data_IF_612395956947
#
_entry.id   IF_612395956947
#
_cell.length_a   1.000
_cell.length_b   1.000
_cell.length_c   1.000
_cell.angle_alpha   90.00
_cell.angle_beta   90.00
_cell.angle_gamma   90.00
#
_symmetry.space_group_name_H-M   'P 1'
#
loop_
_entity.id
_entity.type
_entity.pdbx_description
1 polymer ?
#
# COMPACT_ATOMS: atom_id res chain seq x y z
N UNK A 1 0.35 5.04 -15.93
CA UNK A 1 0.24 6.64 -16.66
C UNK A 1 0.00 6.46 -18.24
N UNK A 2 1.20 5.19 -18.60
CA UNK A 2 0.54 5.38 -19.78
C UNK A 2 -0.78 4.54 -20.92
N UNK A 3 -1.27 3.55 -20.14
CA UNK A 3 -2.52 3.42 -20.34
C UNK A 3 -3.72 4.15 -20.63
N UNK A 4 -3.34 5.03 -19.01
CA UNK A 4 -4.75 5.98 -19.27
C UNK A 4 -4.06 7.21 -20.13
N UNK A 5 -3.13 7.38 -20.49
CA UNK A 5 -2.91 8.24 -21.59
C UNK A 5 -3.36 7.92 -23.55
N UNK A 6 -3.33 6.61 -23.34
CA UNK A 6 -3.86 6.01 -24.60
C UNK A 6 -5.65 6.08 -24.66
N UNK A 7 -5.58 6.07 -23.14
CA UNK A 7 -7.36 5.88 -23.22
C UNK A 7 -7.73 7.11 -23.61
N UNK A 8 -7.26 8.31 -22.95
CA UNK A 8 -7.89 9.86 -22.94
C UNK A 8 -7.37 10.48 -24.30
N UNK A 9 -6.19 10.02 -24.72
CA UNK A 9 -6.17 10.20 -26.33
C UNK A 9 -6.99 9.93 -27.61
N UNK A 10 -8.04 8.17 -26.70
CA UNK A 10 -8.88 7.32 -27.80
C UNK A 10 -10.22 8.43 -27.85
N UNK A 11 -10.51 8.65 -26.19
CA UNK A 11 -11.36 9.67 -26.34
C UNK A 11 -11.92 10.65 -26.66
N UNK A 12 -10.55 11.28 -26.95
CA UNK A 12 -10.85 13.06 -27.25
C UNK A 12 -11.10 12.78 -28.46
N UNK A 13 -10.06 11.48 -29.58
CA UNK A 13 -10.08 11.37 -30.60
C UNK A 13 -11.58 10.93 -31.24
N UNK A 14 -12.33 10.33 -30.23
CA UNK A 14 -13.65 9.79 -30.52
C UNK A 14 -14.38 11.26 -30.32
N UNK A 15 -14.43 12.12 -29.24
CA UNK A 15 -15.34 13.33 -29.35
C UNK A 15 -15.00 14.10 -30.14
N UNK A 16 -13.90 14.37 -31.16
CA UNK A 16 -13.59 15.18 -31.87
C UNK A 16 -13.74 14.68 -33.02
N UNK A 17 -13.91 13.40 -33.45
CA UNK A 17 -14.21 12.74 -34.35
C UNK A 17 -15.97 12.99 -34.76
N UNK A 18 -17.35 12.48 -33.57
CA UNK A 18 -18.08 12.70 -33.47
C UNK A 18 -18.90 14.26 -33.74
N UNK A 19 -17.66 15.09 -33.31
CA UNK A 19 -18.55 16.31 -33.32
C UNK A 19 -18.38 17.04 -34.81
N UNK A 20 -17.22 16.33 -35.15
CA UNK A 20 -17.27 17.06 -36.99
C UNK A 20 -17.93 15.95 -37.40
N UNK A 21 -18.62 15.04 -37.43
CA UNK A 21 -19.58 14.08 -37.95
C UNK A 21 -21.05 15.13 -37.83
N UNK A 22 -20.97 15.56 -36.33
CA UNK A 22 -22.71 16.21 -36.17
C UNK A 22 -22.68 17.64 -37.11
N UNK A 23 -21.02 18.16 -36.80
CA UNK A 23 -21.56 19.63 -37.33
C UNK A 23 -21.52 19.61 -38.90
N UNK A 24 -20.83 18.39 -39.35
CA UNK A 24 -20.80 18.47 -41.06
C UNK A 24 -21.75 17.37 -41.40
N UNK A 25 -23.37 17.19 -40.62
CA UNK A 25 -24.12 16.40 -40.88
C UNK A 25 -25.04 16.89 -41.82
N UNK A 26 -24.98 17.92 -43.06
CA UNK A 26 -25.44 18.56 -43.83
C UNK A 26 -24.66 18.16 -45.21
N UNK A 27 -23.39 18.29 -44.86
CA UNK A 27 -22.82 18.27 -46.28
C UNK A 27 -22.98 16.19 -47.09
N UNK A 28 -23.34 16.03 -47.94
CA UNK A 28 -23.00 14.86 -48.43
C UNK A 28 -22.29 13.60 -48.37
N UNK A 29 -21.06 14.31 -48.07
CA UNK A 29 -19.92 13.59 -47.75
C UNK A 29 -19.79 12.81 -46.16
N UNK A 30 -20.47 13.48 -45.45
CA UNK A 30 -20.75 12.93 -43.62
C UNK A 30 -21.85 12.56 -43.65
N UNK A 31 -23.07 12.61 -44.55
CA UNK A 31 -24.51 12.23 -44.81
C UNK A 31 -25.12 10.72 -44.10
N UNK A 32 -24.08 9.79 -45.04
CA UNK A 32 -24.13 8.27 -45.17
C UNK A 32 -22.99 7.80 -44.23
N UNK A 33 -22.03 8.21 -42.96
CA UNK A 33 -21.57 7.88 -42.31
C UNK A 33 -22.01 7.29 -41.34
N UNK A 34 -21.66 5.60 -40.88
CA UNK A 34 -22.22 4.48 -40.21
C UNK A 34 -21.80 4.65 -39.03
N UNK A 35 -22.61 5.41 -37.96
CA UNK A 35 -21.91 6.20 -36.46
C UNK A 35 -21.42 4.67 -34.98
N UNK A 36 -22.13 3.47 -36.03
CA UNK A 36 -21.66 2.15 -35.60
C UNK A 36 -20.28 1.96 -35.92
N UNK A 37 -19.72 2.62 -37.00
CA UNK A 37 -18.44 2.28 -37.40
C UNK A 37 -17.32 2.67 -36.92
N UNK A 38 -17.93 4.03 -36.54
CA UNK A 38 -16.66 4.95 -35.76
C UNK A 38 -16.94 4.86 -34.26
N UNK A 39 -17.09 3.92 -33.65
CA UNK A 39 -17.27 3.57 -31.95
C UNK A 39 -16.22 1.83 -32.28
N UNK A 40 -16.44 0.83 -33.46
CA UNK A 40 -15.96 -0.02 -34.17
C UNK A 40 -14.28 0.47 -34.32
N UNK A 41 -14.19 1.62 -35.10
CA UNK A 41 -12.78 1.93 -35.41
C UNK A 41 -12.00 2.19 -34.29
N UNK A 42 -12.20 3.43 -33.34
CA UNK A 42 -11.81 3.64 -32.20
C UNK A 42 -11.72 1.68 -31.22
N UNK A 43 -12.81 1.35 -31.03
CA UNK A 43 -12.41 -0.29 -30.04
C UNK A 43 -11.36 -0.52 -30.88
N UNK A 44 -11.49 -0.54 -32.34
CA UNK A 44 -10.00 -1.32 -32.72
C UNK A 44 -9.04 -0.67 -33.02
N UNK A 45 -8.61 0.90 -32.74
CA UNK A 45 -7.64 1.44 -32.78
C UNK A 45 -6.70 1.22 -31.14
N UNK A 46 -7.70 1.33 -30.15
CA UNK A 46 -7.48 1.26 -28.96
C UNK A 46 -6.71 0.12 -28.71
N UNK A 47 -7.51 -1.51 -29.03
CA UNK A 47 -6.75 -2.63 -29.27
C UNK A 47 -5.74 -2.62 -29.86
N UNK A 48 -5.30 -2.43 -31.03
CA UNK A 48 -4.10 -2.51 -31.72
C UNK A 48 -3.23 -1.25 -31.13
N UNK A 49 -3.08 -0.33 -30.75
CA UNK A 49 -2.40 0.54 -29.97
C UNK A 49 -2.25 -0.42 -28.93
N UNK A 50 -2.82 -0.82 -28.15
CA UNK A 50 -2.39 -1.60 -26.57
C UNK A 50 -1.22 -3.01 -27.15
N UNK A 51 -1.76 -3.49 -28.00
CA UNK A 51 -1.06 -4.70 -28.71
C UNK A 51 -0.23 -4.28 -29.49
N UNK A 52 0.28 -3.56 -30.00
CA UNK A 52 1.52 -2.79 -30.35
C UNK A 52 2.62 -2.67 -29.83
N UNK A 53 1.86 -1.88 -28.74
CA UNK A 53 3.23 -1.06 -27.79
C UNK A 53 3.45 -2.13 -26.78
N UNK A 54 2.76 -3.59 -26.91
CA UNK A 54 3.05 -4.62 -25.87
C UNK A 54 4.04 -5.73 -26.69
N UNK A 55 3.90 -6.00 -27.75
CA UNK A 55 4.86 -6.40 -28.80
C UNK A 55 6.17 -5.68 -28.95
N UNK A 56 6.11 -4.30 -28.65
CA UNK A 56 7.35 -3.83 -28.82
C UNK A 56 8.11 -3.67 -27.59
N UNK A 57 7.57 -3.45 -26.53
CA UNK A 57 8.11 -4.19 -25.25
C UNK A 57 8.97 -5.25 -24.81
N UNK A 58 7.53 -6.33 -25.14
CA UNK A 58 8.06 -7.72 -24.99
C UNK A 58 9.40 -7.59 -26.28
N UNK A 59 9.45 -7.18 -27.65
CA UNK A 59 10.81 -7.38 -28.52
C UNK A 59 12.21 -6.48 -27.72
N UNK A 60 11.57 -5.73 -27.31
CA UNK A 60 12.83 -4.14 -26.66
C UNK A 60 13.64 -5.28 -25.50
N UNK A 61 12.61 -5.66 -24.31
CA UNK A 61 13.03 -6.72 -23.67
C UNK A 61 13.73 -7.51 -24.20
N UNK A 62 13.84 -8.93 -25.07
CA UNK A 62 14.15 -9.45 -25.44
C UNK A 62 15.45 -9.12 -26.16
N UNK A 63 15.62 -8.52 -26.75
CA UNK A 63 16.80 -7.48 -27.28
C UNK A 63 17.92 -7.47 -25.79
N UNK A 64 17.41 -6.34 -24.88
CA UNK A 64 18.08 -6.13 -24.23
C UNK A 64 18.34 -7.20 -23.09
N UNK A 65 17.95 -8.01 -22.73
CA UNK A 65 18.54 -9.97 -21.96
C UNK A 65 19.37 -10.18 -23.03
N UNK A 66 19.36 -10.03 -24.72
CA UNK A 66 20.30 -10.53 -25.24
C UNK A 66 21.72 -9.23 -25.10
N UNK A 67 21.42 -9.10 -24.72
CA UNK A 67 22.91 -7.74 -24.62
C UNK A 67 22.67 -6.92 -25.66
N UNK A 68 21.95 -6.59 -26.40
CA UNK A 68 21.42 -5.71 -27.16
C UNK A 68 21.03 -4.52 -26.81
N UNK A 69 21.25 -3.03 -27.43
CA UNK A 69 20.92 -1.96 -26.54
C UNK A 69 20.85 -1.31 -25.47
N UNK A 70 21.87 -1.93 -24.57
CA UNK A 70 22.36 -2.22 -23.90
C UNK A 70 23.11 -0.48 -22.97
N UNK A 71 23.10 0.38 -21.88
CA UNK A 71 23.36 1.49 -20.97
C UNK A 71 24.22 1.13 -20.68
N UNK A 72 25.71 1.36 -20.83
CA UNK A 72 26.56 1.58 -19.97
C UNK A 72 26.60 2.78 -18.95
N UNK A 73 26.59 2.32 -17.50
CA UNK A 73 26.05 3.05 -16.02
C UNK A 73 27.47 2.78 -15.56
N UNK A 74 27.86 3.84 -14.93
CA UNK A 74 28.93 3.93 -13.61
C UNK A 74 28.18 4.39 -12.43
N UNK A 75 28.69 3.71 -11.66
CA UNK A 75 28.51 3.76 -9.89
C UNK A 75 29.35 4.61 -9.26
N UNK A 76 28.80 5.93 -8.42
CA UNK A 76 30.08 6.32 -7.96
C UNK A 76 29.62 6.56 -6.32
N UNK A 77 30.45 5.95 -5.48
CA UNK A 77 30.28 5.53 -4.19
C UNK A 77 29.38 3.75 -4.28
N UNK A 78 30.65 2.82 -3.20
CA UNK A 78 30.08 2.04 -2.93
C UNK A 78 29.00 1.90 -1.64
N UNK A 79 28.18 2.06 -1.67
CA UNK A 79 27.24 1.56 -0.24
C UNK A 79 26.37 0.64 -0.58
N UNK A 80 25.02 0.45 0.38
CA UNK A 80 24.14 -0.93 0.28
C UNK A 80 23.12 -0.17 -0.66
N UNK A 81 23.14 1.13 -1.31
CA UNK A 81 22.36 1.57 -2.12
C UNK A 81 23.26 0.54 -3.57
N UNK A 82 24.37 1.12 -3.75
CA UNK A 82 24.87 0.64 -5.23
C UNK A 82 25.05 -1.06 -5.21
N UNK A 83 25.03 -1.77 -3.61
CA UNK A 83 24.36 -2.90 -3.85
C UNK A 83 23.11 -3.77 -4.81
N UNK A 84 22.08 -2.64 -3.69
CA UNK A 84 20.84 -2.67 -3.63
C UNK A 84 20.15 -2.58 -5.85
N UNK A 85 21.04 -1.82 -5.79
CA UNK A 85 20.95 -1.47 -7.35
C UNK A 85 21.68 -2.84 -8.47
N UNK A 86 22.66 -3.13 -8.03
CA UNK A 86 23.27 -4.00 -8.52
C UNK A 86 22.66 -5.42 -8.69
N UNK A 87 22.04 -5.91 -7.17
CA UNK A 87 21.06 -6.60 -7.36
C UNK A 87 19.68 -6.57 -8.29
N UNK A 88 19.19 -5.45 -8.23
CA UNK A 88 18.06 -4.88 -9.17
C UNK A 88 18.34 -5.23 -10.27
N UNK A 89 19.83 -4.67 -11.28
CA UNK A 89 19.94 -4.66 -12.38
C UNK A 89 20.31 -6.69 -13.04
N UNK A 90 20.72 -7.37 -12.17
CA UNK A 90 21.20 -8.91 -12.30
C UNK A 90 19.91 -9.23 -12.15
N UNK A 91 18.94 -9.30 -11.48
CA UNK A 91 17.69 -9.66 -11.52
C UNK A 91 17.15 -9.49 -12.92
N UNK A 92 16.46 -8.16 -13.10
CA UNK A 92 15.99 -7.45 -14.26
C UNK A 92 16.85 -7.08 -15.69
N UNK A 93 17.39 -8.10 -16.37
CA UNK A 93 18.18 -7.88 -17.07
C UNK A 93 17.87 -7.08 -18.49
N UNK A 94 16.31 -7.55 -18.64
CA UNK A 94 15.72 -6.55 -19.72
C UNK A 94 15.71 -5.26 -19.19
N UNK A 95 16.26 -4.33 -18.36
CA UNK A 95 16.28 -2.97 -18.17
C UNK A 95 17.54 -2.34 -19.14
N UNK A 96 18.33 -3.53 -19.30
CA UNK A 96 19.54 -2.95 -20.37
C UNK A 96 20.84 -1.80 -19.68
N UNK A 97 21.00 -2.14 -18.46
CA UNK A 97 21.79 -2.09 -18.06
C UNK A 97 23.07 -2.90 -17.71
N UNK A 98 24.28 -2.39 -17.89
CA UNK A 98 25.42 -2.87 -18.30
C UNK A 98 26.37 -1.98 -17.12
N UNK A 99 26.26 -2.46 -15.96
CA UNK A 99 27.63 -1.80 -15.06
C UNK A 99 28.89 -1.49 -15.48
N UNK A 100 29.61 -0.57 -15.71
CA UNK A 100 31.17 -0.83 -15.94
C UNK A 100 32.39 -0.80 -15.05
N UNK A 101 31.76 -0.77 -13.77
CA UNK A 101 32.39 -0.80 -12.37
C UNK A 101 32.20 0.59 -11.29
N UNK A 102 32.14 0.36 -10.36
CA UNK A 102 32.33 1.39 -9.02
C UNK A 102 33.67 2.64 -9.15
N UNK A 103 33.08 3.83 -8.74
CA UNK A 103 34.32 4.54 -7.98
C UNK A 103 33.94 4.63 -6.80
N UNK A 104 35.14 4.43 -5.99
CA UNK A 104 35.50 4.71 -4.80
C UNK A 104 36.38 4.94 -4.15
N UNK A 105 36.14 5.95 -2.38
CA UNK A 105 37.35 6.51 -2.00
C UNK A 105 37.94 5.92 -0.66
N UNK A 106 36.54 4.93 -0.12
CA UNK A 106 37.43 3.88 1.51
C UNK A 106 37.28 2.29 0.56
N UNK A 107 37.15 1.43 -0.56
CA UNK A 107 36.94 0.10 -0.96
C UNK A 107 38.15 0.39 -2.00
N UNK A 108 38.93 -0.68 -1.87
CA UNK A 108 40.31 -1.29 -1.96
C UNK A 108 39.87 -1.52 -3.57
N UNK A 109 40.69 -1.38 -4.69
CA UNK A 109 40.83 -1.41 -6.16
C UNK A 109 40.78 -2.74 -5.85
N UNK A 110 39.59 -2.98 -7.35
CA UNK A 110 39.36 -4.75 -7.51
C UNK A 110 38.35 -5.20 -6.78
N UNK A 111 37.97 -4.93 -5.12
CA UNK A 111 36.97 -5.08 -4.84
C UNK A 111 35.80 -5.55 -5.58
N UNK A 112 35.25 -6.60 -5.79
CA UNK A 112 33.91 -7.22 -6.72
C UNK A 112 32.42 -7.50 -5.74
N UNK A 113 31.67 -6.89 -6.29
CA UNK A 113 30.29 -7.18 -5.77
C UNK A 113 29.44 -7.56 -7.00
N UNK A 114 28.59 -9.32 -6.81
CA UNK A 114 28.27 -9.80 -8.07
C UNK A 114 28.69 -9.69 -9.72
N UNK A 115 30.11 -9.41 -9.56
CA UNK A 115 30.65 -9.21 -10.94
C UNK A 115 31.03 -7.57 -11.07
N UNK A 116 30.34 -7.08 -10.41
CA UNK A 116 31.32 -5.05 -10.57
C UNK A 116 32.18 -5.10 -9.52
N UNK A 117 33.38 -4.36 -9.93
CA UNK A 117 34.52 -4.36 -9.62
C UNK A 117 34.67 -2.46 -9.15
N UNK A 118 35.08 -2.45 -7.89
CA UNK A 118 36.02 -0.99 -8.32
C UNK A 118 36.92 -0.77 -8.91
N UNK A 119 36.67 0.23 -9.76
CA UNK A 119 37.88 0.82 -11.14
C UNK A 119 38.84 1.42 -10.41
N UNK A 120 38.48 2.65 -9.68
CA UNK A 120 39.20 3.81 -9.48
C UNK A 120 38.23 4.41 -8.14
N UNK A 121 39.18 5.64 -8.42
CA UNK A 121 38.41 6.84 -6.75
C UNK A 121 37.72 7.74 -7.24
N UNK A 122 37.03 8.28 -6.96
CA UNK A 122 35.91 9.58 -7.18
C UNK A 122 36.64 9.87 -7.79
N UNK A 123 38.27 10.68 -7.62
CA UNK A 123 38.13 12.28 -8.46
C UNK A 123 39.00 11.13 -9.67
N UNK A 124 38.77 10.06 -10.36
CA UNK A 124 39.32 9.39 -11.62
C UNK A 124 37.71 9.84 -12.34
N UNK A 125 37.05 10.30 -11.76
CA UNK A 125 35.46 10.47 -12.35
C UNK A 125 35.81 11.64 -13.49
N UNK A 126 36.53 12.03 -13.51
CA UNK A 126 36.95 13.76 -14.86
C UNK A 126 37.51 12.72 -16.16
N UNK A 127 38.17 12.30 -15.52
CA UNK A 127 39.32 11.02 -16.80
C UNK A 127 38.16 10.20 -17.03
N UNK A 128 37.62 9.10 -16.54
CA UNK A 128 36.09 8.66 -17.20
C UNK A 128 35.24 9.14 -17.71
N UNK A 129 35.00 10.13 -17.88
CA UNK A 129 34.13 11.21 -18.36
C UNK A 129 34.46 11.53 -19.00
N UNK A 130 36.00 11.95 -19.73
CA UNK A 130 36.40 12.37 -20.73
C UNK A 130 36.65 11.44 -22.41
N UNK A 131 36.47 10.11 -21.37
CA UNK A 131 36.57 8.88 -22.63
C UNK A 131 35.18 8.90 -23.59
N UNK A 132 34.14 9.40 -23.08
CA UNK A 132 32.86 9.37 -23.22
C UNK A 132 32.09 8.18 -23.55
N UNK A 133 32.62 7.00 -22.78
CA UNK A 133 32.04 5.59 -22.93
C UNK A 133 31.06 5.28 -21.84
N UNK A 134 29.95 5.92 -21.70
CA UNK A 134 29.20 6.31 -20.71
C UNK A 134 27.94 6.66 -20.96
N UNK A 135 26.76 5.63 -20.37
CA UNK A 135 25.57 6.65 -21.15
C UNK A 135 24.90 6.90 -19.58
N UNK A 136 24.99 6.50 -18.47
CA UNK A 136 24.04 6.93 -17.30
C UNK A 136 25.23 6.86 -16.47
N UNK A 137 25.06 7.63 -15.48
CA UNK A 137 25.84 7.66 -13.87
C UNK A 137 24.71 7.50 -13.15
N UNK A 138 25.58 6.75 -11.78
CA UNK A 138 24.56 6.76 -10.86
C UNK A 138 25.28 6.72 -9.36
N UNK A 139 24.74 8.08 -8.71
CA UNK A 139 25.52 8.56 -7.32
C UNK A 139 25.23 7.90 -6.15
N UNK A 140 25.61 6.73 -5.64
CA UNK A 140 25.37 5.91 -4.77
C UNK A 140 26.20 5.71 -3.48
N UNK A 141 26.61 7.29 -3.09
CA UNK A 141 27.16 7.33 -2.05
C UNK A 141 26.90 7.33 -0.95
N UNK A 142 27.78 6.85 0.19
CA UNK A 142 27.00 6.95 1.65
C UNK A 142 26.84 7.99 2.28
N UNK A 143 25.58 7.87 3.28
CA UNK A 143 25.04 9.74 4.29
C UNK A 143 26.63 10.14 4.07
N UNK A 144 27.55 9.65 5.18
CA UNK A 144 28.55 10.49 5.35
C UNK A 144 29.30 11.28 4.39
N UNK A 145 29.44 10.85 3.32
CA UNK A 145 29.58 11.59 2.00
C UNK A 145 29.08 12.22 0.99
N UNK A 146 27.94 12.96 1.24
CA UNK A 146 27.08 13.78 0.73
C UNK A 146 27.76 14.93 0.94
N UNK A 147 28.80 15.70 1.42
CA UNK A 147 29.83 16.88 1.37
C UNK A 147 30.30 16.35 0.37
N UNK A 148 30.37 15.47 -0.69
CA UNK A 148 31.12 15.45 -2.06
C UNK A 148 30.48 15.39 -3.37
N UNK A 149 28.69 15.36 -2.84
CA UNK A 149 27.79 15.54 -4.29
C UNK A 149 27.91 16.48 -5.01
N UNK A 150 28.37 17.81 -4.44
CA UNK A 150 28.24 19.11 -5.24
C UNK A 150 29.16 18.74 -6.58
N UNK A 151 30.63 18.85 -6.20
CA UNK A 151 31.80 18.12 -6.90
C UNK A 151 31.30 17.37 -7.75
N UNK A 152 30.85 16.10 -7.59
CA UNK A 152 30.66 15.08 -8.51
C UNK A 152 29.20 15.22 -9.45
N UNK A 153 28.44 16.33 -9.07
CA UNK A 153 27.39 16.58 -9.76
C UNK A 153 28.08 18.02 -10.53
N UNK A 154 28.99 18.65 -10.17
CA UNK A 154 29.09 19.77 -11.54
C UNK A 154 30.12 18.66 -12.71
N UNK A 155 31.17 17.98 -12.18
CA UNK A 155 31.94 17.04 -12.69
C UNK A 155 30.85 16.31 -14.14
N UNK A 156 29.91 15.86 -13.42
CA UNK A 156 28.81 14.64 -14.43
C UNK A 156 28.10 16.08 -15.63
N UNK A 157 27.82 17.65 -15.47
CA UNK A 157 26.86 18.26 -15.69
C UNK A 157 27.60 19.00 -16.45
N UNK A 158 29.32 19.12 -16.43
CA UNK A 158 29.97 19.29 -17.33
C UNK A 158 30.23 18.55 -18.87
N UNK A 159 30.03 17.03 -18.09
CA UNK A 159 30.57 15.94 -19.26
C UNK A 159 28.61 15.83 -20.31
N UNK A 160 27.72 16.66 -19.70
CA UNK A 160 26.04 16.33 -20.31
C UNK A 160 25.94 14.75 -20.20
N UNK A 161 26.76 13.62 -19.71
CA UNK A 161 26.23 12.74 -19.28
C UNK A 161 24.69 12.29 -18.31
N UNK A 162 24.19 11.56 -18.69
CA UNK A 162 23.06 11.16 -17.35
C UNK A 162 23.06 10.66 -16.09
N UNK A 163 22.53 11.72 -15.25
CA UNK A 163 23.12 11.10 -14.08
C UNK A 163 22.25 11.29 -13.13
N UNK A 164 21.68 10.06 -12.37
CA UNK A 164 20.73 9.67 -10.92
C UNK A 164 21.50 9.81 -10.02
N UNK A 165 20.76 10.33 -8.94
CA UNK A 165 21.24 9.94 -7.21
C UNK A 165 20.50 8.96 -6.70
N UNK A 166 20.96 8.05 -6.30
CA UNK A 166 20.18 6.57 -5.35
C UNK A 166 21.01 6.92 -3.85
N UNK A 167 19.88 7.97 -3.23
CA UNK A 167 20.45 7.77 -1.85
C UNK A 167 19.94 6.90 -1.22
N UNK A 168 21.44 6.55 -0.18
CA UNK A 168 21.65 5.25 0.90
C UNK A 168 20.70 5.47 2.23
N UNK A 169 19.45 5.47 2.69
CA UNK A 169 19.01 5.45 3.42
C UNK A 169 18.04 4.14 4.24
N UNK A 170 18.54 3.17 3.33
CA UNK A 170 18.10 2.19 3.62
C UNK A 170 17.93 2.19 5.22
N UNK A 171 19.43 2.35 5.93
CA UNK A 171 20.19 2.06 7.54
C UNK A 171 18.55 2.59 8.08
N UNK A 172 18.05 4.03 7.81
CA UNK A 172 17.30 4.63 8.37
C UNK A 172 15.89 4.45 7.94
N UNK A 173 15.50 4.43 7.01
CA UNK A 173 14.08 4.08 6.35
C UNK A 173 13.91 2.90 5.92
N UNK A 174 13.89 1.76 6.71
CA UNK A 174 13.20 0.21 6.69
C UNK A 174 12.18 -0.08 6.18
N UNK A 175 11.52 0.82 5.07
CA UNK A 175 10.13 1.13 4.51
C UNK A 175 10.31 1.35 3.10
N UNK A 176 9.07 1.43 2.28
CA UNK A 176 9.35 2.26 0.98
C UNK A 176 8.81 3.25 1.24
N UNK A 177 9.80 5.11 1.31
CA UNK A 177 9.56 6.19 0.74
C UNK A 177 9.20 6.43 -0.24
N UNK A 178 7.89 7.53 -0.13
CA UNK A 178 7.56 8.31 -1.14
C UNK A 178 7.91 9.63 -0.77
N UNK A 179 8.53 10.15 -2.00
CA UNK A 179 8.72 11.37 -2.78
C UNK A 179 7.90 12.01 -3.33
N UNK A 180 7.66 13.26 -2.80
CA UNK A 180 7.07 14.47 -3.01
C UNK A 180 7.80 15.77 -3.19
N UNK A 181 6.94 16.52 -4.42
CA UNK A 181 7.76 17.80 -4.45
C UNK A 181 6.81 18.65 -4.46
N UNK A 182 6.99 19.43 -3.12
CA UNK A 182 6.47 20.35 -2.41
C UNK A 182 7.43 22.01 -3.31
N UNK A 183 6.85 22.22 -4.59
CA UNK A 183 6.93 23.71 -5.19
C UNK A 183 8.36 23.62 -5.27
N UNK A 184 8.96 22.33 -5.82
CA UNK A 184 10.29 22.54 -6.34
C UNK A 184 11.47 21.91 -5.21
N UNK A 185 10.80 21.77 -3.83
CA UNK A 185 11.31 20.60 -2.79
C UNK A 185 11.70 19.72 -2.65
N UNK A 186 12.12 18.48 -3.09
CA UNK A 186 11.68 17.39 -2.89
C UNK A 186 11.88 16.99 -1.55
N UNK A 187 10.56 16.38 -0.85
CA UNK A 187 10.13 15.57 0.29
C UNK A 187 10.29 14.13 0.33
N UNK A 188 11.09 13.46 0.97
CA UNK A 188 10.69 12.21 1.74
C UNK A 188 9.98 11.14 2.41
N UNK A 189 9.12 11.31 1.98
CA UNK A 189 8.16 10.75 3.55
C UNK A 189 8.80 9.29 3.59
N UNK A 190 8.79 9.02 4.63
CA UNK A 190 9.60 7.66 5.56
C UNK A 190 8.39 6.76 5.18
N UNK A 191 7.19 7.01 5.17
CA UNK A 191 6.35 6.10 4.63
C UNK A 191 5.53 6.45 3.65
N UNK A 192 5.01 5.56 3.24
CA UNK A 192 4.15 5.92 2.40
C UNK A 192 2.56 5.05 2.72
N UNK A 193 1.34 5.99 3.30
CA UNK A 193 -0.03 5.34 3.47
C UNK A 193 -0.81 5.96 2.66
N UNK A 194 -1.22 5.21 1.56
CA UNK A 194 -2.03 5.44 0.54
C UNK A 194 -3.55 6.82 1.23
N UNK A 195 -3.98 5.77 2.33
CA UNK A 195 -4.97 6.68 3.15
C UNK A 195 -5.04 7.98 3.37
N UNK A 196 -3.52 8.65 3.45
CA UNK A 196 -3.42 10.18 3.90
C UNK A 196 -4.00 10.96 2.60
N UNK A 197 -3.91 10.27 1.37
CA UNK A 197 -4.25 11.05 -0.23
C UNK A 197 -6.18 11.05 -0.12
N UNK A 198 -6.63 12.42 -0.24
CA UNK A 198 -7.84 12.71 0.10
C UNK A 198 -8.64 12.18 -1.07
N UNK A 199 -8.51 11.75 -2.07
CA UNK A 199 -9.36 10.29 -2.99
C UNK A 199 -9.80 9.35 -2.26
N UNK A 200 -8.71 8.49 -2.23
CA UNK A 200 -8.40 7.59 -1.68
C UNK A 200 -8.81 7.41 0.22
N UNK A 201 -8.89 8.27 0.77
CA UNK A 201 -9.70 8.89 2.01
C UNK A 201 -11.10 8.66 1.91
N UNK A 202 -11.76 9.18 0.99
CA UNK A 202 -13.11 9.67 0.64
C UNK A 202 -13.52 8.27 -0.14
N UNK A 203 -12.72 7.90 -1.40
CA UNK A 203 -13.48 6.36 -1.73
C UNK A 203 -13.74 5.36 -0.69
N UNK A 204 -12.80 5.23 0.30
CA UNK A 204 -12.47 4.67 1.11
C UNK A 204 -14.05 4.75 2.57
N UNK A 205 -13.98 5.90 3.02
CA UNK A 205 -15.41 6.64 3.46
C UNK A 205 -16.56 6.17 3.29
N UNK A 206 -16.81 6.73 1.87
CA UNK A 206 -17.96 6.23 1.02
C UNK A 206 -18.12 4.41 0.56
N UNK A 207 -17.33 3.38 0.60
CA UNK A 207 -17.45 2.41 0.81
C UNK A 207 -17.73 2.39 2.16
N UNK A 208 -17.18 2.97 3.51
CA UNK A 208 -17.67 2.19 4.74
C UNK A 208 -18.82 2.77 5.06
N UNK A 209 -19.48 4.01 4.64
CA UNK A 209 -20.69 4.54 4.49
C UNK A 209 -21.85 3.41 3.82
N UNK A 210 -21.80 3.28 2.63
CA UNK A 210 -22.58 2.34 1.67
C UNK A 210 -22.43 1.10 2.49
N UNK A 211 -21.50 0.80 2.33
CA UNK A 211 -21.21 -0.97 3.24
C UNK A 211 -21.84 -1.79 4.61
N UNK A 212 -21.40 -0.42 4.87
CA UNK A 212 -22.20 -0.25 6.74
C UNK A 212 -23.20 -0.34 6.75
N UNK A 213 -23.99 0.51 6.02
CA UNK A 213 -25.79 0.47 5.89
C UNK A 213 -26.25 -0.60 5.31
N UNK A 214 -25.69 -1.28 4.15
CA UNK A 214 -26.20 -2.35 3.81
C UNK A 214 -25.99 -3.60 5.14
N UNK A 215 -25.12 -3.36 5.29
CA UNK A 215 -24.63 -4.64 6.60
C UNK A 215 -25.76 -4.31 7.51
N UNK A 216 -25.88 -3.29 8.01
CA UNK A 216 -27.01 -2.75 9.23
C UNK A 216 -28.22 -3.25 8.81
N UNK A 217 -28.90 -2.48 7.57
CA UNK A 217 -29.73 -3.35 6.95
C UNK A 217 -30.43 -4.58 7.17
N UNK A 218 -29.28 -5.21 6.29
CA UNK A 218 -29.46 -6.31 6.21
C UNK A 218 -29.36 -7.50 7.91
N UNK A 219 -28.91 -6.85 8.58
CA UNK A 219 -28.21 -7.73 10.10
C UNK A 219 -29.29 -7.41 11.10
N UNK A 220 -30.11 -6.54 10.68
CA UNK A 220 -31.17 -5.69 11.53
C UNK A 220 -31.85 -6.73 12.60
N UNK A 221 -32.54 -8.05 11.69
CA UNK A 221 -33.48 -8.06 11.95
C UNK A 221 -32.52 -9.73 13.45
N UNK A 222 -31.40 -10.07 12.67
CA UNK A 222 -30.46 -10.41 13.47
C UNK A 222 -29.68 -10.19 14.51
N UNK A 223 -29.62 -8.58 15.00
CA UNK A 223 -29.39 -7.88 15.74
C UNK A 223 -30.49 -7.55 16.77
N UNK A 224 -31.91 -7.62 16.46
CA UNK A 224 -33.31 -7.16 17.08
C UNK A 224 -33.44 -8.47 17.83
N UNK A 225 -33.41 -9.47 16.98
CA UNK A 225 -33.68 -11.26 17.77
C UNK A 225 -32.54 -11.34 18.99
N UNK A 226 -30.96 -11.07 18.53
CA UNK A 226 -30.16 -10.98 19.66
C UNK A 226 -30.32 -9.77 20.98
N UNK A 227 -31.02 -8.95 20.61
CA UNK A 227 -31.06 -8.35 21.76
C UNK A 227 -32.35 -8.34 22.48
N UNK A 228 -33.24 -9.21 22.32
CA UNK A 228 -34.52 -9.39 22.70
C UNK A 228 -33.93 -10.79 23.82
N UNK A 229 -32.79 -11.91 23.08
CA UNK A 229 -32.70 -12.99 24.06
C UNK A 229 -31.54 -12.37 25.29
N UNK A 230 -30.36 -11.66 24.69
CA UNK A 230 -29.59 -11.12 25.99
C UNK A 230 -30.47 -10.78 27.18
N UNK A 231 -31.44 -9.76 26.61
CA UNK A 231 -32.35 -9.07 27.85
C UNK A 231 -33.69 -9.96 28.29
N UNK A 232 -33.33 -11.07 27.73
CA UNK A 232 -34.53 -12.20 28.57
C UNK A 232 -33.27 -13.18 28.93
N UNK A 233 -32.77 -13.11 28.84
CA UNK A 233 -31.25 -14.48 29.76
C UNK A 233 -30.99 -14.10 30.77
N UNK A 234 -30.46 -12.76 30.71
CA UNK A 234 -29.18 -11.88 31.91
C UNK A 234 -29.97 -10.52 32.18
N UNK A 235 -29.84 -10.15 33.07
CA UNK A 235 -30.27 -8.52 34.15
C UNK A 235 -29.01 -7.47 33.68
N UNK A 236 -29.31 -6.45 33.03
CA UNK A 236 -28.26 -5.92 32.59
C UNK A 236 -28.42 -4.67 31.34
N UNK A 237 -27.68 -4.37 30.72
CA UNK A 237 -27.22 -3.08 29.41
C UNK A 237 -27.45 -4.17 28.21
N UNK A 238 -27.96 -4.22 27.17
CA UNK A 238 -28.24 -5.29 25.68
C UNK A 238 -26.53 -4.87 25.44
N UNK A 239 -26.21 -3.93 25.38
CA UNK A 239 -24.93 -3.30 24.68
C UNK A 239 -23.81 -3.13 25.81
N UNK A 240 -22.83 -3.55 24.90
CA UNK A 240 -21.78 -3.18 26.23
C UNK A 240 -20.98 -2.27 25.47
N UNK A 241 -19.51 -1.69 26.10
CA UNK A 241 -19.48 -0.54 25.57
C UNK A 241 -17.66 -0.66 26.74
N UNK A 242 -16.76 -0.62 25.57
CA UNK A 242 -15.29 -0.73 26.09
C UNK A 242 -14.50 0.21 25.64
N UNK A 243 -14.02 0.87 25.69
CA UNK A 243 -12.86 1.97 25.36
C UNK A 243 -11.55 1.20 24.58
N UNK A 244 -11.19 1.89 23.50
CA UNK A 244 -10.48 1.39 22.71
C UNK A 244 -9.77 2.53 21.94
N UNK A 245 -8.45 2.32 21.42
CA UNK A 245 -7.79 3.43 20.36
C UNK A 245 -7.91 3.12 19.21
N UNK A 246 -8.28 4.43 18.88
CA UNK A 246 -8.86 4.49 17.11
C UNK A 246 -7.44 5.35 16.40
N UNK A 247 -7.95 6.42 15.15
CA UNK A 247 -7.51 7.36 14.36
C UNK A 247 -6.39 7.94 15.15
N UNK A 248 -5.52 8.24 14.73
CA UNK A 248 -4.48 9.70 15.39
C UNK A 248 -4.49 9.25 17.00
N UNK A 249 -4.14 7.72 17.44
CA UNK A 249 -4.67 7.84 18.94
C UNK A 249 -5.42 8.23 20.11
N UNK A 250 -6.82 8.58 18.79
CA UNK A 250 -7.70 9.08 20.10
C UNK A 250 -9.02 8.18 20.12
N UNK A 251 -9.22 7.95 21.63
CA UNK A 251 -9.58 6.76 22.28
C UNK A 251 -11.11 7.01 21.59
N UNK A 252 -12.51 6.04 21.56
CA UNK A 252 -13.70 5.79 21.10
C UNK A 252 -14.17 4.58 21.83
N UNK A 253 -15.14 4.46 22.69
CA UNK A 253 -16.39 3.80 22.54
C UNK A 253 -16.61 2.88 21.62
N UNK A 254 -16.13 1.67 21.69
CA UNK A 254 -16.20 0.60 20.57
C UNK A 254 -17.84 -0.33 21.25
N UNK A 255 -18.92 -0.72 20.23
CA UNK A 255 -19.70 -1.24 20.97
C UNK A 255 -19.89 -2.68 20.24
N UNK A 256 -20.64 -3.35 21.11
CA UNK A 256 -20.99 -5.05 21.06
C UNK A 256 -21.96 -5.41 21.85
N UNK A 257 -22.67 -6.89 21.69
CA UNK A 257 -23.35 -6.82 22.10
C UNK A 257 -22.80 -7.94 23.54
N UNK A 258 -23.64 -7.60 24.98
CA UNK A 258 -22.85 -7.97 26.60
C UNK A 258 -23.29 -9.46 25.74
N UNK A 259 -22.15 -10.84 26.10
CA UNK A 259 -21.88 -11.53 25.87
C UNK A 259 -21.27 -12.28 27.09
N UNK A 260 -21.16 -11.38 28.41
CA UNK A 260 -20.51 -11.84 29.77
C UNK A 260 -21.62 -11.30 30.99
N UNK A 261 -21.53 -11.62 31.66
CA UNK A 261 -22.11 -11.21 33.15
C UNK A 261 -21.32 -9.94 33.57
N UNK A 262 -22.60 -9.04 34.06
CA UNK A 262 -21.69 -7.31 34.41
C UNK A 262 -20.42 -7.73 35.44
N UNK A 263 -19.77 -6.77 35.49
CA UNK A 263 -18.88 -7.33 36.37
C UNK A 263 -18.08 -5.38 37.22
N UNK A 264 -17.45 -5.74 38.05
CA UNK A 264 -17.14 -4.42 38.64
C UNK A 264 -15.75 -3.61 37.69
N UNK A 265 -15.79 -2.41 37.23
CA UNK A 265 -15.26 -1.64 36.10
C UNK A 265 -13.67 -2.12 36.59
N UNK A 266 -13.01 -1.98 37.63
CA UNK A 266 -11.50 -2.05 38.03
C UNK A 266 -11.00 -3.61 37.30
N UNK A 267 -12.13 -5.04 37.43
CA UNK A 267 -11.10 -5.59 36.54
C UNK A 267 -11.58 -6.29 35.05
N UNK A 268 -12.48 -5.30 34.80
CA UNK A 268 -12.46 -5.48 33.22
C UNK A 268 -11.18 -5.02 32.36
N UNK A 269 -10.69 -3.98 32.89
CA UNK A 269 -9.72 -3.08 32.76
C UNK A 269 -8.00 -3.67 31.96
N UNK A 270 -7.90 -5.02 33.11
CA UNK A 270 -6.52 -5.37 32.83
C UNK A 270 -6.67 -6.58 32.16
N UNK A 271 -7.57 -7.32 32.45
CA UNK A 271 -7.92 -8.91 31.91
C UNK A 271 -7.74 -9.11 30.96
N UNK A 272 -6.78 -10.33 30.56
CA UNK A 272 -7.20 -11.13 28.92
C UNK A 272 -8.16 -11.76 29.08
N UNK A 273 -9.65 -12.60 28.74
CA UNK A 273 -10.16 -12.93 28.11
C UNK A 273 -9.75 -14.53 27.97
N UNK A 274 -9.88 -14.98 28.65
CA UNK A 274 -9.21 -16.65 28.23
C UNK A 274 -10.48 -17.72 27.78
N UNK A 275 -9.93 -18.66 26.63
CA UNK A 275 -11.02 -19.91 26.69
C UNK A 275 -11.45 -20.59 28.16
N UNK A 276 -13.04 -20.84 27.63
CA UNK A 276 -13.71 -21.41 29.31
C UNK A 276 -14.60 -20.61 30.07
N UNK A 277 -13.57 -18.97 29.95
CA UNK A 277 -14.00 -17.87 31.04
C UNK A 277 -15.26 -18.18 31.23
N UNK A 278 -15.40 -18.36 32.74
CA UNK A 278 -16.79 -18.79 33.36
C UNK A 278 -17.98 -17.88 33.46
N UNK A 279 -17.30 -16.38 32.79
CA UNK A 279 -18.22 -15.10 32.94
C UNK A 279 -18.96 -15.12 31.83
N UNK A 280 -18.91 -15.76 30.75
CA UNK A 280 -19.52 -15.97 29.45
C UNK A 280 -20.65 -16.96 29.57
N UNK A 281 -22.17 -15.99 29.39
CA UNK A 281 -23.38 -16.61 29.30
C UNK A 281 -23.66 -17.59 28.31
N UNK A 282 -24.67 -18.69 28.39
CA UNK A 282 -24.65 -19.61 27.72
C UNK A 282 -25.23 -18.74 26.10
N UNK A 283 -26.03 -18.29 25.87
CA UNK A 283 -26.33 -17.08 25.01
C UNK A 283 -24.58 -16.08 24.29
N UNK A 284 -24.05 -15.70 25.05
CA UNK A 284 -22.63 -14.86 25.19
C UNK A 284 -21.84 -15.97 23.69
N UNK A 285 -21.93 -17.25 24.35
CA UNK A 285 -21.12 -18.59 23.98
C UNK A 285 -21.34 -18.39 22.68
N UNK A 286 -22.78 -18.37 22.10
CA UNK A 286 -23.51 -18.89 20.78
C UNK A 286 -22.75 -17.33 19.53
N UNK A 287 -23.03 -15.99 20.43
CA UNK A 287 -23.28 -14.65 19.58
C UNK A 287 -21.61 -14.81 19.28
N UNK A 288 -20.36 -15.49 20.10
CA UNK A 288 -19.06 -14.73 20.54
C UNK A 288 -18.51 -15.74 19.15
N UNK A 289 -18.80 -17.26 18.96
CA UNK A 289 -18.51 -18.43 18.24
C UNK A 289 -18.67 -17.74 16.85
N UNK A 290 -20.44 -17.45 16.83
CA UNK A 290 -21.02 -16.71 15.31
C UNK A 290 -20.15 -15.32 15.04
N UNK A 291 -19.38 -14.90 15.60
CA UNK A 291 -19.34 -12.98 15.88
C UNK A 291 -20.53 -12.29 15.78
N UNK A 292 -21.86 -12.61 16.08
CA UNK A 292 -22.65 -11.80 16.36
C UNK A 292 -22.47 -10.61 16.98
N UNK A 293 -21.37 -10.92 18.26
CA UNK A 293 -21.43 -10.52 19.40
C UNK A 293 -20.80 -8.76 18.54
N UNK A 294 -19.93 -8.60 17.59
CA UNK A 294 -19.28 -7.37 16.89
C UNK A 294 -20.23 -6.45 16.02
N UNK A 295 -21.47 -7.25 15.91
CA UNK A 295 -22.50 -6.42 14.90
C UNK A 295 -22.57 -4.94 15.22
N UNK A 296 -23.02 -4.56 16.15
CA UNK A 296 -23.31 -3.31 17.03
C UNK A 296 -22.07 -2.49 16.59
N UNK A 297 -20.62 -2.82 16.19
CA UNK A 297 -19.86 -2.41 15.75
C UNK A 297 -20.14 -1.31 14.30
N UNK A 298 -20.93 -1.82 13.41
CA UNK A 298 -21.45 -1.14 12.53
C UNK A 298 -21.88 0.17 12.61
N UNK A 299 -22.58 0.39 13.56
CA UNK A 299 -22.72 2.19 14.39
C UNK A 299 -21.38 2.96 14.44
N UNK A 300 -20.39 2.28 14.91
CA UNK A 300 -19.04 2.59 15.08
C UNK A 300 -18.32 3.39 13.69
N UNK A 301 -19.06 2.19 12.60
CA UNK A 301 -18.75 2.56 11.31
C UNK A 301 -19.39 3.34 10.63
N UNK A 302 -20.42 3.88 10.86
CA UNK A 302 -21.40 4.87 10.33
C UNK A 302 -20.95 6.35 10.51
N UNK A 303 -20.91 6.28 12.46
CA UNK A 303 -20.49 7.00 13.25
C UNK A 303 -18.78 7.94 12.67
N UNK A 304 -18.18 7.06 12.27
CA UNK A 304 -17.16 7.02 11.48
C UNK A 304 -15.50 7.21 12.70
N UNK A 305 -16.18 6.37 14.05
CA UNK A 305 -14.78 5.75 15.24
C UNK A 305 -14.34 4.21 14.15
N UNK A 306 -14.85 3.96 13.82
CA UNK A 306 -14.28 2.88 12.95
C UNK A 306 -14.10 2.47 11.11
N UNK A 307 -14.07 1.87 10.63
CA UNK A 307 -13.67 1.21 9.28
C UNK A 307 -14.20 -0.40 9.32
N UNK A 308 -15.07 -0.77 7.92
CA UNK A 308 -15.75 -2.24 8.13
C UNK A 308 -13.87 -3.00 7.61
N UNK A 309 -13.20 -2.35 7.11
CA UNK A 309 -11.79 -3.45 6.96
C UNK A 309 -10.72 -2.17 7.67
N UNK A 310 -9.33 -2.62 8.21
CA UNK A 310 -8.90 -1.98 9.02
C UNK A 310 -8.22 -3.03 10.32
N UNK A 311 -7.11 -2.35 10.56
CA UNK A 311 -6.36 -2.71 12.21
C UNK A 311 -6.96 -2.92 13.09
N UNK A 312 -7.13 -4.03 13.54
CA UNK A 312 -8.09 -4.64 15.21
C UNK A 312 -7.46 -3.11 16.25
N UNK A 313 -8.58 -2.87 16.92
CA UNK A 313 -8.68 -1.81 18.04
C UNK A 313 -7.95 -2.95 18.94
N UNK A 314 -7.24 -1.95 19.81
CA UNK A 314 -6.96 -2.52 21.09
C UNK A 314 -7.29 -1.48 22.36
N UNK A 315 -7.29 -2.21 23.57
CA UNK A 315 -7.36 -1.30 24.33
C UNK A 315 -6.02 -0.42 25.03
N UNK A 316 -6.70 1.13 25.65
CA UNK A 316 -5.56 1.50 26.16
C UNK A 316 -4.56 1.19 26.47
N UNK A 317 -5.02 0.32 27.50
CA UNK A 317 -3.79 -0.58 28.77
C UNK A 317 -2.90 -1.77 27.51
N UNK A 318 -3.47 -1.53 27.15
CA UNK A 318 -2.26 -2.46 25.90
C UNK A 318 -1.12 -2.04 24.64
N UNK A 319 -2.21 -0.50 24.01
CA UNK A 319 -1.33 0.01 23.38
C UNK A 319 0.08 0.82 24.13
N UNK A 320 -0.27 0.85 25.64
CA UNK A 320 1.21 1.49 25.84
C UNK A 320 1.83 0.78 26.41
N UNK A 321 1.96 -0.57 26.52
CA UNK A 321 2.56 -1.38 27.02
C UNK A 321 3.32 -2.33 25.35
N UNK A 322 2.43 -1.91 24.18
CA UNK A 322 2.78 -2.72 22.78
C UNK A 322 3.81 -1.70 22.44
N UNK A 323 3.43 -0.51 22.26
CA UNK A 323 4.59 0.65 21.75
C UNK A 323 6.25 0.92 22.41
N UNK A 324 6.33 0.11 23.54
CA UNK A 324 7.20 0.24 24.26
C UNK A 324 8.05 -0.99 23.74
N UNK A 325 7.15 -2.52 23.69
CA UNK A 325 8.00 -3.76 23.25
C UNK A 325 7.92 -3.65 21.48
N UNK A 326 6.97 -3.34 20.95
CA UNK A 326 6.90 -3.32 19.27
C UNK A 326 7.37 -2.52 18.41
N UNK A 327 8.66 -2.53 17.78
CA UNK A 327 9.00 -1.49 17.13
C UNK A 327 7.55 -1.06 16.09
N UNK A 328 7.26 0.49 15.77
CA UNK A 328 6.11 0.67 14.82
C UNK A 328 4.80 0.47 15.16
N UNK A 329 4.52 -0.08 16.50
CA UNK A 329 3.35 -0.28 16.51
C UNK A 329 2.38 0.36 16.42
N UNK A 330 2.32 1.63 16.93
CA UNK A 330 1.65 3.66 16.90
C UNK A 330 1.59 3.10 15.45
N UNK A 331 2.06 3.56 14.29
CA UNK A 331 1.68 3.27 13.03
C UNK A 331 0.43 2.98 12.63
N UNK A 332 -0.41 1.65 13.21
CA UNK A 332 -1.41 1.16 13.04
C UNK A 332 -2.63 1.98 13.38
N UNK A 333 -2.39 3.34 14.07
CA UNK A 333 -3.36 4.02 14.46
C UNK A 333 -3.01 5.43 13.48
N UNK A 334 -2.80 5.70 12.43
CA UNK A 334 -2.61 6.23 10.86
C UNK A 334 -3.95 6.11 10.46
N UNK A 335 -4.49 4.90 10.19
CA UNK A 335 -5.71 4.58 9.62
C UNK A 335 -7.00 4.44 11.00
N UNK A 336 -8.01 4.53 10.30
CA UNK A 336 -9.28 4.09 11.29
C UNK A 336 -9.05 2.57 11.66
N UNK A 337 -9.41 2.08 13.05
CA UNK A 337 -9.52 0.90 13.04
C UNK A 337 -11.05 0.11 12.60
N UNK A 338 -10.56 -1.32 11.96
CA UNK A 338 -11.26 -2.29 11.24
C UNK A 338 -12.45 -3.18 12.10
N UNK A 339 -13.29 -3.66 11.67
CA UNK A 339 -14.17 -4.89 12.86
C UNK A 339 -13.44 -5.64 12.07
N UNK A 340 -13.22 -5.97 10.48
CA UNK A 340 -11.83 -7.28 10.12
C UNK A 340 -11.06 -6.64 9.27
N UNK A 341 -9.87 -7.09 8.96
CA UNK A 341 -8.63 -6.74 8.75
C UNK A 341 -7.82 -7.42 8.10
N UNK A 342 -6.66 -7.14 7.50
CA UNK A 342 -5.58 -8.68 7.17
C UNK A 342 -4.93 -9.36 8.03
N UNK A 343 -4.85 -9.06 9.27
CA UNK A 343 -4.09 -9.58 10.38
C UNK A 343 -5.41 -11.19 10.56
N UNK A 344 -6.78 -10.06 10.48
CA UNK A 344 -7.74 -11.17 11.25
C UNK A 344 -7.72 -12.61 10.07
N UNK A 345 -7.99 -11.98 8.85
CA UNK A 345 -8.44 -13.48 7.66
C UNK A 345 -7.09 -13.98 7.61
N UNK A 346 -6.04 -13.90 8.31
CA UNK A 346 -4.92 -14.44 7.98
C UNK A 346 -4.20 -15.18 9.48
N UNK A 347 -5.52 -15.48 10.29
CA UNK A 347 -5.32 -16.09 11.49
C UNK A 347 -4.92 -14.99 12.38
N UNK A 348 -4.31 -14.18 12.68
CA UNK A 348 -3.68 -13.45 13.41
C UNK A 348 -5.04 -13.22 14.72
N UNK A 349 -5.84 -13.88 15.33
CA UNK A 349 -6.98 -12.75 15.78
C UNK A 349 -6.74 -14.02 16.68
N UNK A 350 -7.09 -12.97 18.65
CA UNK A 350 -7.05 -13.34 19.60
C UNK A 350 -5.52 -13.87 20.54
N UNK A 351 -5.18 -14.92 21.23
CA UNK A 351 -3.87 -15.06 21.47
C UNK A 351 -2.86 -15.44 20.61
N UNK A 352 -2.87 -14.85 19.83
CA UNK A 352 -1.63 -14.83 18.66
C UNK A 352 -0.48 -13.86 18.76
N UNK A 353 0.97 -14.31 18.18
CA UNK A 353 1.91 -13.26 17.97
C UNK A 353 1.01 -11.75 17.66
N UNK A 354 1.66 -11.11 18.71
CA UNK A 354 1.34 -9.52 18.24
C UNK A 354 2.28 -8.81 17.23
N UNK A 355 3.49 -9.77 17.49
CA UNK A 355 4.65 -8.86 16.19
C UNK A 355 3.90 -9.10 14.90
N UNK A 356 3.74 -10.36 14.59
CA UNK A 356 3.12 -10.71 13.25
C UNK A 356 1.75 -10.49 12.85
N UNK A 357 0.78 -10.14 14.04
CA UNK A 357 -0.13 -8.85 13.62
C UNK A 357 0.03 -7.87 13.20
N UNK A 358 1.21 -6.73 14.17
CA UNK A 358 1.14 -5.49 13.65
C UNK A 358 2.48 -5.89 12.22
N UNK A 359 2.85 -6.44 11.75
CA UNK A 359 2.99 -6.92 10.30
C UNK A 359 1.92 -6.63 9.44
N UNK A 360 1.42 -7.70 9.56
CA UNK A 360 0.13 -7.55 8.41
C UNK A 360 -0.84 -6.41 8.74
N UNK A 361 -0.74 -5.72 9.74
CA UNK A 361 -1.56 -4.25 10.09
C UNK A 361 -0.91 -3.66 9.13
N UNK A 362 0.85 -2.88 9.52
CA UNK A 362 1.27 -2.35 8.46
C UNK A 362 1.21 -2.37 6.89
N UNK A 363 1.60 -4.04 6.35
CA UNK A 363 1.01 -4.35 5.05
C UNK A 363 0.03 -3.74 4.27
N UNK A 364 -1.15 -3.77 5.55
CA UNK A 364 -2.36 -3.25 5.23
C UNK A 364 -1.99 -1.57 4.97
N UNK A 365 -2.06 -1.23 5.75
CA UNK A 365 -1.21 0.31 5.91
C UNK A 365 -0.62 0.71 4.41
N UNK A 366 0.65 0.34 4.34
CA UNK A 366 1.12 0.55 3.36
C UNK A 366 0.55 0.26 1.79
N UNK A 367 0.21 -1.05 1.73
CA UNK A 367 -0.50 -1.09 0.66
C UNK A 367 -2.14 -1.35 0.20
N UNK A 368 -2.59 -0.46 0.74
CA UNK A 368 -4.44 -0.03 1.00
C UNK A 368 -4.54 -0.19 -0.76
N UNK A 369 -5.83 -0.69 -1.10
CA UNK A 369 -5.85 -0.02 -2.23
C UNK A 369 -7.38 -0.60 -1.77
N UNK A 370 -8.84 0.38 -2.74
CA UNK A 370 -9.90 -0.49 -2.74
C UNK A 370 -10.03 -1.61 -3.13
N UNK A 371 -9.39 -2.21 -4.24
CA UNK A 371 -9.34 -3.85 -4.33
C UNK A 371 -9.28 -4.91 -3.28
N UNK A 372 -8.32 -4.41 -2.56
CA UNK A 372 -7.60 -5.25 -1.21
C UNK A 372 -8.75 -5.25 -0.18
N UNK A 373 -9.60 -3.73 -0.06
CA UNK A 373 -10.75 -4.05 0.91
C UNK A 373 -11.57 -4.84 0.63
N UNK A 374 -12.12 -4.82 -0.56
CA UNK A 374 -13.09 -6.27 -1.29
C UNK A 374 -12.49 -7.22 -0.93
N UNK A 375 -10.96 -7.40 -1.37
CA UNK A 375 -10.63 -8.73 -0.98
C UNK A 375 -10.90 -9.50 0.62
N UNK A 376 -10.32 -8.27 0.90
CA UNK A 376 -10.12 -8.77 3.05
C UNK A 376 -11.70 -8.96 3.44
N UNK A 377 -12.52 -8.51 2.76
CA UNK A 377 -14.27 -8.40 2.89
C UNK A 377 -14.57 -9.86 2.84
N UNK A 378 -14.28 -10.27 1.11
CA UNK A 378 -14.86 -11.71 0.59
C UNK A 378 -14.01 -12.48 1.53
N UNK A 379 -12.49 -12.79 1.84
CA UNK A 379 -12.07 -13.77 3.02
C UNK A 379 -12.58 -13.79 4.04
N UNK A 380 -12.81 -12.39 4.89
CA UNK A 380 -13.68 -12.36 6.49
C UNK A 380 -14.91 -13.88 5.72
N UNK A 381 -15.79 -13.81 5.10
CA UNK A 381 -17.15 -14.12 4.96
C UNK A 381 -16.79 -15.51 4.89
N UNK A 382 -15.93 -15.88 3.69
CA UNK A 382 -15.32 -17.47 3.71
C UNK A 382 -14.72 -18.13 4.98
N UNK A 383 -13.76 -17.34 5.70
CA UNK A 383 -12.93 -17.52 6.38
C UNK A 383 -13.01 -17.48 7.89
N UNK A 384 -14.05 -16.56 8.19
CA UNK A 384 -14.71 -16.09 9.40
C UNK A 384 -15.98 -17.22 9.82
N UNK A 385 -16.07 -18.22 8.79
CA UNK A 385 -17.11 -19.45 9.37
C UNK A 385 -15.98 -20.36 9.35
N UNK A 386 -14.44 -20.51 9.25
CA UNK A 386 -13.81 -21.47 9.57
C UNK A 386 -12.84 -21.31 10.90
N UNK A 387 -12.79 -20.22 11.08
CA UNK A 387 -11.41 -19.87 12.29
C UNK A 387 -11.92 -20.57 13.32
N UNK A 388 -10.75 -21.79 13.34
CA UNK A 388 -10.32 -22.41 14.66
C UNK A 388 -10.02 -21.49 15.92
N UNK A 389 -10.18 -20.36 16.09
CA UNK A 389 -9.41 -19.43 17.00
C UNK A 389 -10.80 -18.54 17.34
N UNK A 390 -11.48 -18.39 16.40
CA UNK A 390 -12.93 -17.89 17.35
C UNK A 390 -13.43 -18.50 19.25
N UNK A 391 -12.89 -17.87 20.13
CA UNK A 391 -13.74 -18.17 21.67
C UNK A 391 -14.76 -17.61 21.91
#
# INVERSE_FOLDING_TARGET
MELANIFKANIIGLLVISLMLYLGGKNEYFHNFSRPMVFLFFGINLFAEILMRNILRIALRSMRSKGYNQKHLLLVGYSRAAEGFIDRVNVNPEWGYKIRGILDDHEEWGKEYKGVRVIGKIDDLDTILALNTLDEIAITLSIQEYGKLEKIVAGCEKSGVHTKFIPDYYNFIPTRPFMEDLQGLPVIHIRHVPLTNLLNATMKRTMDLVGGMMALILFSPVMLVTAILIKATSPGPVIFCQERVGLHNKPFKMYKFRSMAVQSAAKEKSQWTTPGDPRVTPIGRFIRKTSIDELPQLFNVLKGDMSLVGPRPERPFFVEKFKEEIPRYMIKHQVRPGMTGWAQVNGYRGDTSITKRIEHDLYYIENWTLGFDFKIMFLTVFKGFINKNAY
#
